data_IF_621435908735
#
_entry.id   IF_621435908735
#
_cell.length_a   1.000
_cell.length_b   1.000
_cell.length_c   1.000
_cell.angle_alpha   90.00
_cell.angle_beta   90.00
_cell.angle_gamma   90.00
#
_symmetry.space_group_name_H-M   'P 1'
#
loop_
_entity.id
_entity.type
_entity.pdbx_description
1 polymer ?
#
# COMPACT_ATOMS: atom_id res chain seq x y z
N UNK A 1 13.90 -19.46 -27.41
CA UNK A 1 12.70 -20.87 -27.09
C UNK A 1 11.78 -19.68 -25.97
N UNK A 2 12.02 -19.27 -25.22
CA UNK A 2 11.64 -18.49 -24.01
C UNK A 2 10.65 -17.15 -23.75
N UNK A 3 11.09 -16.29 -25.30
CA UNK A 3 10.55 -15.17 -25.43
C UNK A 3 9.05 -14.95 -25.85
N UNK A 4 9.37 -16.07 -26.58
CA UNK A 4 7.85 -15.87 -27.95
C UNK A 4 6.82 -16.74 -26.61
N UNK A 5 6.92 -16.94 -25.87
CA UNK A 5 5.88 -18.09 -24.83
C UNK A 5 5.21 -16.75 -24.12
N UNK A 6 6.05 -15.74 -23.42
CA UNK A 6 5.66 -14.43 -23.03
C UNK A 6 4.60 -13.53 -23.71
N UNK A 7 4.91 -13.12 -24.69
CA UNK A 7 4.06 -12.61 -25.76
C UNK A 7 3.08 -13.07 -26.64
N UNK A 8 3.12 -14.45 -26.63
CA UNK A 8 1.97 -15.29 -26.70
C UNK A 8 0.69 -15.39 -26.04
N UNK A 9 0.85 -15.82 -24.69
CA UNK A 9 0.04 -15.64 -23.68
C UNK A 9 -0.47 -13.97 -22.96
N UNK A 10 0.19 -12.88 -23.61
CA UNK A 10 0.06 -11.96 -23.60
C UNK A 10 -1.55 -11.79 -24.47
N UNK A 11 -1.32 -12.64 -25.71
CA UNK A 11 -2.28 -12.40 -26.78
C UNK A 11 -3.30 -12.99 -26.99
N UNK A 12 -3.44 -13.91 -25.66
CA UNK A 12 -5.08 -14.42 -25.74
C UNK A 12 -5.87 -14.31 -24.76
N UNK A 13 -5.15 -13.62 -23.59
CA UNK A 13 -5.81 -13.25 -22.34
C UNK A 13 -5.85 -11.47 -22.33
N UNK A 14 -7.13 -11.51 -21.90
CA UNK A 14 -7.29 -9.77 -22.10
C UNK A 14 -6.78 -9.82 -20.13
N UNK A 15 -5.64 -9.76 -19.62
CA UNK A 15 -5.03 -9.51 -19.06
C UNK A 15 -4.71 -8.28 -17.93
N UNK A 16 -5.78 -8.37 -17.10
CA UNK A 16 -5.44 -6.86 -16.52
C UNK A 16 -4.27 -6.71 -15.88
N UNK A 17 -3.35 -5.74 -16.31
CA UNK A 17 -1.98 -5.07 -15.58
C UNK A 17 -2.19 -4.79 -13.85
N UNK A 18 -2.07 -5.41 -12.92
CA UNK A 18 -1.91 -4.90 -11.79
C UNK A 18 -0.60 -4.54 -11.25
N UNK A 19 -0.20 -3.49 -10.97
CA UNK A 19 1.31 -2.84 -10.16
C UNK A 19 1.20 -2.68 -8.82
N UNK A 20 1.81 -2.96 -7.99
CA UNK A 20 1.88 -3.27 -6.67
C UNK A 20 2.95 -2.38 -6.42
N UNK A 21 2.96 -1.43 -5.47
CA UNK A 21 4.15 -0.28 -5.47
C UNK A 21 3.87 0.28 -3.73
N UNK A 22 4.92 0.82 -3.79
CA UNK A 22 4.32 2.00 -2.16
C UNK A 22 4.56 3.35 -3.28
N UNK A 23 4.83 3.72 -4.32
CA UNK A 23 4.81 5.00 -4.95
C UNK A 23 5.95 5.84 -4.52
N UNK A 24 7.35 5.50 -4.86
CA UNK A 24 8.27 6.20 -3.58
C UNK A 24 9.34 6.37 -4.26
N UNK A 25 9.17 5.88 -5.96
CA UNK A 25 9.77 6.53 -6.88
C UNK A 25 9.08 7.25 -7.93
N UNK A 26 9.34 8.26 -8.79
CA UNK A 26 9.15 8.89 -9.78
C UNK A 26 10.02 9.65 -11.20
N UNK A 27 9.42 9.31 -11.87
CA UNK A 27 10.11 9.76 -13.05
C UNK A 27 8.40 9.44 -14.16
N UNK A 28 9.42 9.93 -15.53
CA UNK A 28 8.52 9.13 -16.89
C UNK A 28 7.85 7.85 -17.39
N UNK A 29 9.28 6.99 -16.87
CA UNK A 29 8.68 5.56 -17.00
C UNK A 29 7.81 4.95 -16.09
N UNK A 30 8.11 5.60 -15.10
CA UNK A 30 6.71 5.21 -13.55
C UNK A 30 5.45 5.82 -14.53
N UNK A 31 5.85 6.93 -14.63
CA UNK A 31 3.90 7.39 -15.11
C UNK A 31 3.30 6.74 -16.26
N UNK A 32 4.55 6.36 -17.32
CA UNK A 32 4.04 5.49 -18.21
C UNK A 32 3.61 3.57 -17.90
N UNK A 33 4.37 3.54 -16.91
CA UNK A 33 3.59 2.42 -16.22
C UNK A 33 2.69 2.56 -15.42
N UNK A 34 2.13 3.76 -14.82
CA UNK A 34 0.65 3.65 -14.20
C UNK A 34 -0.23 3.82 -15.27
N UNK A 35 0.36 4.74 -16.55
CA UNK A 35 -0.67 4.89 -17.37
C UNK A 35 -1.48 3.62 -18.06
N UNK A 36 -0.63 2.55 -18.58
CA UNK A 36 -0.46 1.36 -18.38
C UNK A 36 -1.32 0.21 -17.67
N UNK A 37 -1.52 0.31 -16.58
CA UNK A 37 -1.86 -0.05 -15.60
C UNK A 37 -3.74 -0.42 -15.58
N UNK A 38 -4.19 -1.52 -15.76
CA UNK A 38 -5.89 -1.43 -14.87
C UNK A 38 -6.15 -1.08 -13.59
N UNK A 39 -4.72 -1.24 -12.88
CA UNK A 39 -5.43 -1.15 -11.02
C UNK A 39 -3.47 -0.91 -10.61
N UNK A 40 -3.36 -0.24 -10.09
CA UNK A 40 -2.23 -0.36 -8.71
C UNK A 40 -2.99 -0.23 -7.45
N UNK A 41 -1.76 -0.99 -7.03
CA UNK A 41 -2.28 -1.27 -4.93
C UNK A 41 -0.98 -0.38 -4.54
N UNK A 42 -1.67 0.63 -4.09
CA UNK A 42 -0.29 1.42 -3.59
C UNK A 42 -0.45 1.18 -2.13
N UNK A 43 0.47 1.01 -1.76
CA UNK A 43 1.35 0.82 -0.26
C UNK A 43 1.37 2.13 0.38
N UNK A 44 0.49 2.79 1.38
CA UNK A 44 1.00 3.65 2.77
C UNK A 44 1.54 2.85 3.92
N UNK A 45 2.39 3.46 4.31
CA UNK A 45 3.25 2.50 5.32
C UNK A 45 2.45 3.19 6.60
N UNK A 46 2.92 4.66 6.54
CA UNK A 46 2.38 5.26 7.53
C UNK A 46 2.18 6.56 7.18
N UNK A 47 0.73 7.23 7.53
CA UNK A 47 0.57 8.73 7.01
C UNK A 47 1.31 9.57 7.70
N UNK A 48 1.66 9.88 8.88
CA UNK A 48 2.01 11.20 9.92
C UNK A 48 3.86 10.71 9.17
N UNK A 49 4.27 11.71 8.60
CA UNK A 49 5.72 11.84 7.84
C UNK A 49 6.52 11.31 8.46
N UNK A 50 6.54 11.60 10.04
CA UNK A 50 7.51 11.43 11.00
C UNK A 50 7.91 9.98 11.33
N UNK A 51 6.69 9.78 11.47
CA UNK A 51 5.98 8.07 12.33
C UNK A 51 6.54 6.98 10.67
N UNK A 52 6.60 7.71 9.88
CA UNK A 52 6.68 6.97 8.25
C UNK A 52 8.43 6.67 8.39
N UNK A 53 9.13 8.34 8.21
CA UNK A 53 10.52 8.04 8.09
C UNK A 53 11.18 6.97 9.79
N UNK A 54 10.53 7.32 10.86
CA UNK A 54 11.01 6.21 11.79
C UNK A 54 11.15 4.36 11.22
N UNK A 55 9.83 4.72 10.70
CA UNK A 55 9.14 2.70 10.26
C UNK A 55 10.43 2.91 8.75
N UNK A 56 10.10 3.31 7.98
CA UNK A 56 10.98 3.13 6.62
C UNK A 56 12.19 3.80 5.64
N UNK A 57 12.83 4.91 6.87
CA UNK A 57 13.92 5.99 6.94
C UNK A 57 13.27 6.56 5.65
N UNK A 58 12.33 6.80 5.00
CA UNK A 58 12.34 7.63 3.75
C UNK A 58 10.90 8.52 4.45
N UNK A 59 10.47 9.84 3.81
CA UNK A 59 9.52 10.83 3.44
C UNK A 59 8.30 9.98 3.01
N UNK A 60 6.99 10.05 3.46
CA UNK A 60 5.56 9.52 2.59
C UNK A 60 5.20 10.47 1.68
N UNK A 61 6.01 11.46 1.57
CA UNK A 61 5.43 13.08 0.38
C UNK A 61 5.94 12.20 -0.95
N UNK A 62 6.05 11.32 -1.17
CA UNK A 62 6.21 10.84 -2.73
C UNK A 62 4.96 10.05 -2.87
N UNK A 63 4.74 9.00 -2.19
CA UNK A 63 3.58 8.51 -2.29
C UNK A 63 2.48 8.70 -2.03
N UNK A 64 2.25 10.24 -1.07
CA UNK A 64 0.82 10.93 -1.62
C UNK A 64 1.08 11.82 -2.90
N UNK A 65 1.99 12.39 -3.01
CA UNK A 65 1.78 12.12 -4.58
C UNK A 65 1.77 11.86 -5.83
N UNK A 66 2.21 10.18 -5.70
CA UNK A 66 1.96 9.29 -6.42
C UNK A 66 0.11 8.76 -6.16
N UNK A 67 -0.54 9.12 -4.96
CA UNK A 67 -1.69 8.89 -5.06
C UNK A 67 -2.94 9.65 -5.93
N UNK A 68 -2.00 11.35 -5.33
CA UNK A 68 -2.97 12.03 -6.24
C UNK A 68 -2.79 12.14 -7.85
N UNK A 69 -1.62 12.13 -8.19
CA UNK A 69 -1.55 12.01 -9.67
C UNK A 69 -2.27 10.67 -9.93
N UNK A 70 -2.59 9.34 -9.33
CA UNK A 70 -3.80 8.36 -9.74
C UNK A 70 -4.99 9.14 -9.80
N UNK A 71 -5.56 9.82 -8.87
CA UNK A 71 -6.48 10.64 -8.99
C UNK A 71 -6.91 11.25 -9.52
N UNK A 72 -5.92 12.28 -10.20
CA UNK A 72 -5.84 13.12 -11.12
C UNK A 72 -6.08 12.42 -12.56
N UNK A 73 -5.57 11.55 -12.81
CA UNK A 73 -5.47 10.72 -14.35
C UNK A 73 -6.32 9.69 -14.46
N UNK A 74 -7.71 9.82 -13.35
CA UNK A 74 -8.39 8.36 -13.31
C UNK A 74 -8.14 7.14 -13.30
N UNK A 75 -6.96 7.16 -12.61
CA UNK A 75 -6.55 5.71 -12.26
C UNK A 75 -7.06 4.73 -11.17
N UNK A 76 -7.54 3.92 -11.06
CA UNK A 76 -8.16 3.35 -10.59
C UNK A 76 -6.94 2.50 -9.12
N UNK A 77 -7.28 2.55 -7.94
CA UNK A 77 -6.05 1.99 -7.10
C UNK A 77 -7.30 1.78 -5.74
N UNK A 78 -6.14 0.41 -5.27
CA UNK A 78 -6.47 0.46 -3.63
C UNK A 78 -5.52 0.79 -2.88
N UNK A 79 -5.90 1.49 -1.85
CA UNK A 79 -4.92 1.94 -0.50
C UNK A 79 -4.78 0.73 0.20
N UNK A 80 -3.44 0.19 0.42
CA UNK A 80 -3.30 -0.64 1.36
C UNK A 80 -2.64 0.03 2.40
N UNK A 81 -2.67 -0.30 3.47
CA UNK A 81 -2.34 0.06 4.73
C UNK A 81 -1.69 -1.35 6.27
N UNK A 82 -0.45 -1.41 6.06
CA UNK A 82 -0.12 -2.08 6.89
C UNK A 82 0.15 -1.46 8.23
N UNK A 83 -0.84 -2.55 9.57
CA UNK A 83 -0.97 -2.68 10.81
C UNK A 83 0.18 -2.81 11.23
N UNK A 84 0.90 -2.46 12.38
CA UNK A 84 1.79 -2.58 12.62
C UNK A 84 2.37 -2.13 14.55
N UNK A 85 1.39 -2.63 15.10
CA UNK A 85 1.53 -2.02 16.54
C UNK A 85 2.30 -1.08 17.00
N UNK A 86 2.26 0.04 17.05
CA UNK A 86 3.19 0.81 18.23
C UNK A 86 4.55 1.49 16.61
N UNK A 87 4.07 1.52 15.21
CA UNK A 87 4.82 2.07 14.62
C UNK A 87 3.84 2.74 13.61
N UNK A 88 1.94 1.95 13.08
CA UNK A 88 1.64 3.01 12.34
C UNK A 88 -0.02 2.35 12.52
N UNK A 89 -0.09 1.60 13.83
CA UNK A 89 -1.59 1.25 14.13
C UNK A 89 -1.96 2.13 15.30
N UNK A 90 -1.96 3.92 15.06
CA UNK A 90 -2.30 4.96 15.55
C UNK A 90 -3.20 5.64 15.19
N UNK A 91 -4.77 5.67 15.89
CA UNK A 91 -6.05 6.31 15.83
C UNK A 91 -6.19 7.57 14.84
N UNK A 92 -5.29 8.65 15.48
CA UNK A 92 -4.92 9.82 15.33
C UNK A 92 -4.32 9.97 13.75
N UNK A 93 -3.62 9.06 13.32
CA UNK A 93 -3.14 8.99 11.90
C UNK A 93 -3.75 8.20 10.70
N UNK A 94 -4.73 7.53 11.37
CA UNK A 94 -5.84 6.30 10.27
C UNK A 94 -6.83 7.25 10.15
N UNK A 95 -7.55 8.18 10.95
CA UNK A 95 -8.10 9.23 10.78
C UNK A 95 -7.78 10.55 10.06
N UNK A 96 -6.62 11.05 10.48
CA UNK A 96 -5.89 12.19 8.96
C UNK A 96 -5.53 11.13 7.59
N UNK A 97 -5.55 10.19 7.81
CA UNK A 97 -5.26 9.73 6.25
C UNK A 97 -6.89 9.23 5.73
N UNK A 98 -7.72 9.27 6.48
CA UNK A 98 -9.54 9.08 5.79
C UNK A 98 -9.27 10.49 5.68
N UNK A 99 -9.30 11.33 6.45
CA UNK A 99 -9.54 12.82 6.18
C UNK A 99 -9.18 13.30 5.04
N UNK A 100 -7.56 12.84 4.77
CA UNK A 100 -6.91 13.22 3.55
C UNK A 100 -7.51 12.65 2.17
N UNK A 101 -7.93 11.28 2.36
CA UNK A 101 -8.20 10.66 1.18
C UNK A 101 -9.91 10.88 0.98
N UNK A 102 -10.94 10.74 1.58
CA UNK A 102 -12.00 10.94 1.88
C UNK A 102 -12.95 11.10 0.44
N UNK A 103 -12.09 12.31 0.09
CA UNK A 103 -12.93 12.82 -1.76
C UNK A 103 -12.39 12.03 -2.93
N UNK A 104 -11.43 11.37 -2.53
CA UNK A 104 -10.93 10.35 -4.00
C UNK A 104 -11.88 9.53 -4.75
N UNK A 105 -12.36 9.62 -5.68
CA UNK A 105 -13.25 8.76 -6.33
C UNK A 105 -12.46 7.62 -6.98
N UNK A 106 -11.44 7.58 -7.37
CA UNK A 106 -10.66 6.45 -7.95
C UNK A 106 -9.91 5.59 -6.65
N UNK A 107 -10.20 5.61 -5.48
CA UNK A 107 -9.77 4.56 -4.63
C UNK A 107 -11.31 3.60 -4.42
N UNK A 108 -10.98 1.96 -4.98
CA UNK A 108 -12.00 1.32 -5.20
C UNK A 108 -12.10 0.55 -3.69
N UNK A 109 -11.47 0.14 -3.16
CA UNK A 109 -11.03 0.11 -1.67
C UNK A 109 -10.12 0.22 -0.74
N UNK A 110 -10.16 0.44 0.44
CA UNK A 110 -8.87 -0.07 1.55
C UNK A 110 -8.76 -1.75 1.93
N UNK A 111 -7.03 -1.74 2.00
CA UNK A 111 -7.44 -2.98 2.64
C UNK A 111 -6.18 -2.78 3.60
N UNK A 112 -6.52 -3.34 4.76
CA UNK A 112 -5.39 -3.60 5.98
C UNK A 112 -4.87 -4.74 6.13
N UNK A 113 -3.51 -4.41 6.04
CA UNK A 113 -2.99 -5.83 5.86
C UNK A 113 -2.51 -5.89 7.25
N UNK A 114 -2.68 -7.27 8.03
CA UNK A 114 -2.15 -7.26 9.68
C UNK A 114 -0.40 -8.09 9.31
N UNK A 115 0.17 -7.00 10.30
CA UNK A 115 1.59 -7.36 10.56
C UNK A 115 1.86 -8.79 10.55
N UNK A 116 2.84 -9.77 9.75
CA UNK A 116 3.55 -10.53 9.61
C UNK A 116 4.94 -10.91 10.00
N UNK A 117 5.40 -11.98 10.05
CA UNK A 117 6.96 -12.22 10.16
C UNK A 117 7.55 -13.02 9.21
N UNK A 118 6.40 -13.33 8.00
CA UNK A 118 6.84 -13.92 6.86
C UNK A 118 8.13 -13.94 6.35
N UNK A 119 8.99 -12.80 6.27
CA UNK A 119 9.67 -11.68 5.43
C UNK A 119 10.86 -11.68 6.39
N UNK A 120 10.78 -12.06 7.64
CA UNK A 120 11.79 -12.68 8.29
C UNK A 120 13.18 -12.92 8.16
N UNK A 121 12.52 -13.99 7.78
CA UNK A 121 14.14 -15.24 7.20
C UNK A 121 14.73 -14.63 6.02
N UNK A 122 14.26 -13.54 5.44
CA UNK A 122 14.59 -12.19 4.30
C UNK A 122 15.92 -11.50 4.99
N UNK A 123 15.47 -10.73 5.67
CA UNK A 123 16.36 -10.39 6.70
C UNK A 123 17.58 -11.10 6.91
N UNK A 124 17.34 -12.03 7.59
CA UNK A 124 18.82 -13.18 8.11
C UNK A 124 19.24 -13.40 6.69
N UNK A 125 19.28 -13.71 5.60
CA UNK A 125 19.57 -13.82 4.22
C UNK A 125 20.50 -13.21 3.77
N UNK A 126 20.02 -12.09 4.20
CA UNK A 126 21.18 -10.51 3.88
C UNK A 126 21.69 -9.93 4.73
N UNK A 127 21.83 -10.53 5.89
CA UNK A 127 23.01 -10.04 7.42
C UNK A 127 22.36 -8.90 7.66
N UNK A 128 21.19 -8.34 7.31
CA UNK A 128 20.42 -7.02 8.21
C UNK A 128 19.37 -7.56 9.53
N UNK A 129 19.55 -6.00 10.57
CA UNK A 129 18.80 -6.42 11.66
C UNK A 129 17.43 -6.20 11.24
N UNK A 130 16.92 -7.15 11.54
CA UNK A 130 15.55 -7.01 11.85
C UNK A 130 15.01 -6.30 12.53
N UNK A 131 14.10 -4.99 12.62
CA UNK A 131 13.50 -4.11 14.25
C UNK A 131 12.61 -4.28 14.79
N UNK A 132 11.49 -5.41 13.76
CA UNK A 132 10.39 -5.61 14.30
C UNK A 132 10.14 -6.48 15.16
N UNK A 133 11.48 -7.55 16.19
CA UNK A 133 11.37 -8.22 16.54
C UNK A 133 10.43 -8.79 17.69
N UNK A 134 10.28 -7.73 18.37
CA UNK A 134 9.31 -7.97 19.67
C UNK A 134 7.99 -7.49 19.58
N UNK A 135 7.74 -6.95 17.77
CA UNK A 135 6.49 -6.82 17.52
C UNK A 135 5.28 -8.04 17.95
N UNK A 136 4.10 -8.04 18.07
CA UNK A 136 3.15 -8.79 18.12
C UNK A 136 2.30 -8.63 16.82
N UNK A 137 2.52 -9.43 16.09
CA UNK A 137 1.17 -9.94 15.26
C UNK A 137 -0.56 -9.07 15.83
N UNK A 138 -1.80 -8.32 15.11
CA UNK A 138 -2.53 -7.88 15.32
C UNK A 138 -3.54 -9.24 15.84
N UNK A 139 -4.06 -8.82 17.39
CA UNK A 139 -5.00 -9.37 17.43
C UNK A 139 -6.77 -9.44 16.54
N UNK A 140 -7.90 -9.84 16.58
CA UNK A 140 -8.96 -9.79 15.94
C UNK A 140 -9.82 -8.45 16.46
N UNK A 141 -9.46 -8.32 17.51
CA UNK A 141 -10.13 -6.97 17.70
C UNK A 141 -9.40 -5.47 17.56
N UNK A 142 -8.08 -5.69 17.56
CA UNK A 142 -7.30 -4.32 17.10
C UNK A 142 -7.60 -4.20 15.25
N UNK A 143 -7.95 -5.24 14.56
CA UNK A 143 -8.18 -5.32 13.15
C UNK A 143 -9.77 -4.84 13.22
N UNK A 144 -10.16 -5.36 13.77
CA UNK A 144 -11.57 -4.69 13.74
C UNK A 144 -11.87 -3.29 14.27
N UNK A 145 -10.82 -2.97 15.40
CA UNK A 145 -10.80 -1.57 15.86
C UNK A 145 -10.51 -0.50 14.25
N UNK A 146 -9.43 -1.14 13.74
CA UNK A 146 -8.94 -0.08 12.77
C UNK A 146 -9.72 -0.32 11.43
N UNK A 147 -10.44 -1.53 11.14
CA UNK A 147 -11.26 -1.48 9.85
C UNK A 147 -12.85 -0.81 10.56
N UNK A 148 -12.82 -0.20 11.75
CA UNK A 148 -14.50 0.60 11.84
C UNK A 148 -13.77 2.26 11.61
N UNK A 149 -12.53 2.45 11.83
CA UNK A 149 -12.25 3.44 11.33
C UNK A 149 -12.25 3.83 10.55
N UNK A 150 -11.51 3.13 9.76
CA UNK A 150 -11.65 2.81 7.79
C UNK A 150 -12.52 3.15 6.73
N UNK A 151 -13.69 2.71 7.95
CA UNK A 151 -15.10 2.37 7.21
C UNK A 151 -15.74 3.69 7.74
N UNK A 152 -15.37 4.73 8.24
CA UNK A 152 -15.98 6.11 8.53
C UNK A 152 -15.69 7.16 7.49
N UNK A 153 -14.75 6.25 6.65
CA UNK A 153 -14.33 7.58 5.32
C UNK A 153 -14.22 6.49 4.21
N UNK A 154 -14.38 5.60 4.09
CA UNK A 154 -14.32 4.74 2.62
C UNK A 154 -15.28 3.62 2.99
N UNK A 155 -15.90 3.56 1.45
CA UNK A 155 -17.30 2.60 1.44
C UNK A 155 -16.58 1.34 1.74
N UNK A 156 -15.41 0.61 1.35
CA UNK A 156 -15.30 -0.51 0.92
C UNK A 156 -13.81 -0.42 1.67
N UNK A 157 -13.80 -1.69 2.96
CA UNK A 157 -12.95 -2.05 3.75
C UNK A 157 -12.71 -3.44 3.56
N UNK A 158 -11.33 -3.87 3.30
CA UNK A 158 -10.95 -5.53 3.69
C UNK A 158 -10.21 -5.52 4.47
N UNK A 159 -9.46 -6.66 5.51
CA UNK A 159 -9.01 -7.14 6.26
C UNK A 159 -8.56 -8.05 5.56
N UNK A 160 -7.24 -8.45 5.61
CA UNK A 160 -6.64 -9.91 4.38
C UNK A 160 -5.56 -10.20 5.43
#
# INVERSE_FOLDING_TARGET
LHLCDRRQRQMCIRDSICVDTNGGIWNEDVKELFSLADLVLLDVKEFNNERHKTLTSRSNEQTLRTAAWLEENGKLFWLRYVLVQGYSFFREDIEALGEHFKDYRMIQRVEILPYHTLGVHKYEAMKLEYKLKEVKQNTPEQLEEARTLFEKYFQTVYVN
#
